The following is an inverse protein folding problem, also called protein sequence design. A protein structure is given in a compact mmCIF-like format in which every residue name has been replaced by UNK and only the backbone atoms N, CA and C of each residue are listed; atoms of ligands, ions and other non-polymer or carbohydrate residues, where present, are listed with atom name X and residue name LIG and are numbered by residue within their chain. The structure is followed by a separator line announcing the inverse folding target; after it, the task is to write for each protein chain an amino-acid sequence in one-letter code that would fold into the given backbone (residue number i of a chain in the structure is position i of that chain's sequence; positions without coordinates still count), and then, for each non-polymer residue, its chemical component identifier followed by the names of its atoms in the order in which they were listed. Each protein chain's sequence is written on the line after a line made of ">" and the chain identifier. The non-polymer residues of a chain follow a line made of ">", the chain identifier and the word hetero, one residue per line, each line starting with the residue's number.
data_IF_380564646588
#
_entry.id   IF_380564646588
#
_cell.length_a   1.000
_cell.length_b   1.000
_cell.length_c   1.000
_cell.angle_alpha   90.00
_cell.angle_beta   90.00
_cell.angle_gamma   90.00
#
_symmetry.space_group_name_H-M   'P 1'
#
loop_
_entity.id
_entity.type
_entity.pdbx_description
1 polymer ?
#
# COMPACT_ATOMS: atom_id res chain seq x y z
N UNK A 1 -31.91 26.94 3.77
CA UNK A 1 -31.66 26.30 2.17
C UNK A 1 -30.06 25.21 2.13
N UNK A 2 -30.36 24.67 1.34
CA UNK A 2 -29.00 23.52 1.06
C UNK A 2 -28.61 24.41 -0.17
N UNK A 3 -27.23 24.51 -0.20
CA UNK A 3 -26.21 24.63 -1.28
C UNK A 3 -26.21 23.60 -2.29
N UNK A 4 -26.54 24.39 -3.81
CA UNK A 4 -26.54 23.22 -5.42
C UNK A 4 -25.38 22.24 -4.89
N UNK A 5 -25.79 21.27 -5.54
CA UNK A 5 -24.77 19.84 -5.46
C UNK A 5 -23.31 20.42 -6.06
N UNK A 6 -23.47 21.41 -7.11
CA UNK A 6 -22.10 21.78 -7.90
C UNK A 6 -21.69 22.56 -7.44
N UNK A 7 -21.80 23.65 -6.67
CA UNK A 7 -21.52 24.47 -5.55
C UNK A 7 -21.01 24.29 -4.41
N UNK A 8 -21.54 22.59 -3.91
CA UNK A 8 -20.60 21.84 -2.93
C UNK A 8 -19.39 21.11 -3.45
N UNK A 9 -19.38 20.75 -4.57
CA UNK A 9 -18.42 19.92 -5.21
C UNK A 9 -16.81 21.12 -5.23
N UNK A 10 -17.76 21.92 -6.07
CA UNK A 10 -16.31 23.24 -6.10
C UNK A 10 -15.99 23.72 -5.00
N UNK A 11 -16.34 23.78 -3.64
CA UNK A 11 -15.70 23.79 -2.19
C UNK A 11 -15.11 22.76 -1.87
N UNK A 12 -15.58 21.56 -2.18
CA UNK A 12 -14.66 20.38 -1.87
C UNK A 12 -13.85 20.37 -2.41
N UNK A 13 -13.93 20.58 -3.44
CA UNK A 13 -12.46 20.37 -4.56
C UNK A 13 -11.67 21.17 -4.12
N UNK A 14 -11.76 22.71 -3.81
CA UNK A 14 -11.00 23.59 -3.27
C UNK A 14 -10.39 23.19 -2.08
N UNK A 15 -11.09 22.20 -0.91
CA UNK A 15 -10.89 21.69 -0.25
C UNK A 15 -9.69 21.15 0.27
N UNK A 16 -9.89 19.93 -0.70
CA UNK A 16 -9.90 18.81 -0.24
C UNK A 16 -8.70 18.39 -1.43
N UNK A 17 -8.85 19.17 -2.34
CA UNK A 17 -7.64 18.87 -3.41
C UNK A 17 -6.26 19.47 -3.43
N UNK A 18 -5.49 18.77 -3.86
CA UNK A 18 -3.94 19.41 -3.56
C UNK A 18 -2.78 19.36 -4.79
N UNK A 19 -2.84 20.01 -5.42
CA UNK A 19 -1.66 19.73 -6.23
C UNK A 19 -0.41 19.50 -5.39
N UNK A 20 0.01 19.52 -4.30
CA UNK A 20 1.01 18.65 -3.92
C UNK A 20 0.22 16.95 -3.56
N UNK A 21 1.46 15.88 -3.47
CA UNK A 21 1.32 14.92 -2.85
C UNK A 21 0.43 14.93 -1.66
N UNK A 22 -0.26 14.13 -1.03
CA UNK A 22 -0.40 14.02 0.42
C UNK A 22 0.55 13.56 1.21
N UNK A 23 1.64 14.07 1.87
CA UNK A 23 2.40 12.81 3.00
C UNK A 23 1.71 13.17 4.24
N UNK A 24 1.38 11.30 4.50
CA UNK A 24 1.02 10.63 5.47
C UNK A 24 2.52 10.23 6.07
N UNK A 25 2.63 10.62 7.27
CA UNK A 25 3.55 10.27 8.09
C UNK A 25 2.87 8.82 9.00
N UNK A 26 2.92 7.47 9.02
CA UNK A 26 2.23 6.50 9.41
C UNK A 26 3.28 6.37 10.73
N UNK A 27 4.80 6.67 10.15
CA UNK A 27 5.85 6.09 11.49
C UNK A 27 5.91 7.46 12.50
N UNK A 28 5.42 8.08 12.31
CA UNK A 28 4.88 9.39 13.58
C UNK A 28 4.13 9.33 13.76
N UNK A 29 2.82 8.89 13.19
CA UNK A 29 1.14 9.26 13.89
C UNK A 29 0.75 7.84 12.67
N UNK A 30 0.79 6.73 13.45
CA UNK A 30 0.46 4.90 13.42
C UNK A 30 -1.05 5.20 12.58
N UNK A 31 -1.78 5.97 12.34
CA UNK A 31 -3.27 5.99 12.06
C UNK A 31 -3.24 7.20 11.03
N UNK A 32 -3.78 6.78 9.86
CA UNK A 32 -4.29 7.73 8.43
C UNK A 32 -5.28 8.24 9.43
N UNK A 33 -5.69 9.47 9.37
CA UNK A 33 -6.58 10.16 9.78
C UNK A 33 -7.20 10.64 8.39
N UNK A 34 -8.31 10.79 8.56
CA UNK A 34 -8.95 11.91 7.24
C UNK A 34 -8.79 12.67 7.69
N UNK A 35 -9.15 13.94 6.51
CA UNK A 35 -8.97 15.25 6.89
C UNK A 35 -10.24 15.63 7.48
N UNK A 36 -9.90 16.38 8.42
CA UNK A 36 -11.44 17.13 8.98
C UNK A 36 -12.61 17.06 8.88
N UNK A 37 -12.80 17.56 7.24
CA UNK A 37 -14.43 17.76 6.57
C UNK A 37 -14.90 16.39 6.44
N UNK A 38 -14.03 15.68 5.90
CA UNK A 38 -14.74 14.29 5.72
C UNK A 38 -14.84 13.19 7.42
N UNK A 39 -14.61 13.72 8.36
CA UNK A 39 -15.16 13.30 9.60
C UNK A 39 -16.26 14.14 10.13
N UNK A 40 -16.65 15.32 10.01
CA UNK A 40 -18.13 16.11 10.41
C UNK A 40 -19.18 15.20 10.18
N UNK A 41 -19.96 15.32 9.29
CA UNK A 41 -21.14 14.21 8.85
C UNK A 41 -20.64 13.47 8.05
N UNK A 42 -22.14 12.19 7.79
CA UNK A 42 -22.15 10.88 7.52
C UNK A 42 -22.65 11.62 5.83
N UNK A 43 -23.02 12.15 5.51
CA UNK A 43 -23.81 13.01 4.77
C UNK A 43 -22.45 13.71 3.60
N UNK A 44 -21.87 14.88 4.45
CA UNK A 44 -20.42 15.05 3.62
C UNK A 44 -19.19 14.10 3.27
N UNK A 45 -19.49 13.26 4.02
CA UNK A 45 -18.27 11.99 3.84
C UNK A 45 -18.39 11.39 2.53
N UNK A 46 -19.70 11.19 2.39
CA UNK A 46 -20.40 10.18 1.63
C UNK A 46 -20.01 11.09 0.22
N UNK A 47 -20.17 12.31 0.13
CA UNK A 47 -20.40 13.26 -1.69
C UNK A 47 -18.72 13.71 -1.58
N UNK A 48 -17.97 13.78 -0.31
CA UNK A 48 -16.92 14.56 -0.44
C UNK A 48 -15.79 13.25 -0.76
N UNK A 49 -15.92 12.40 -0.24
CA UNK A 49 -14.61 11.05 -0.19
C UNK A 49 -13.75 11.17 -1.33
N UNK A 50 -15.11 10.76 -2.13
CA UNK A 50 -14.51 10.45 -3.39
C UNK A 50 -13.67 11.46 -4.34
N UNK A 51 -13.84 12.63 -4.33
CA UNK A 51 -12.89 13.58 -4.86
C UNK A 51 -11.69 13.83 -4.09
N UNK A 52 -11.78 13.58 -2.58
CA UNK A 52 -10.57 13.63 -2.13
C UNK A 52 -9.44 12.62 -2.51
N UNK A 53 -10.16 11.29 -2.52
CA UNK A 53 -9.59 10.44 -2.65
C UNK A 53 -9.02 9.97 -4.14
N UNK A 54 -9.59 9.94 -5.27
CA UNK A 54 -9.68 10.37 -6.14
C UNK A 54 -8.66 11.59 -6.91
N UNK A 55 -8.79 12.62 -6.20
CA UNK A 55 -8.27 13.85 -6.74
C UNK A 55 -7.07 14.31 -6.41
N UNK A 56 -6.38 13.34 -5.47
CA UNK A 56 -5.07 13.36 -4.91
C UNK A 56 -4.05 12.28 -5.09
N UNK A 57 -2.68 12.28 -4.86
CA UNK A 57 -1.73 11.89 -4.72
C UNK A 57 -1.44 11.56 -3.38
N UNK A 58 -0.64 10.83 -3.03
CA UNK A 58 -0.62 10.01 -1.77
C UNK A 58 0.99 9.50 -1.45
N UNK A 59 1.49 10.26 -0.30
CA UNK A 59 2.97 9.62 -0.35
C UNK A 59 3.28 9.24 1.05
N UNK A 60 2.89 7.94 1.55
CA UNK A 60 3.00 7.13 2.84
C UNK A 60 4.56 6.98 2.99
N UNK A 61 4.83 7.70 4.47
CA UNK A 61 5.88 6.63 5.30
C UNK A 61 5.42 5.87 5.81
N UNK A 62 5.36 4.42 5.96
CA UNK A 62 4.63 3.51 6.97
C UNK A 62 6.28 2.49 7.65
N UNK A 63 5.70 2.19 8.83
CA UNK A 63 6.38 1.20 9.11
C UNK A 63 6.11 -0.31 8.77
N UNK A 64 6.45 -1.06 8.39
CA UNK A 64 5.93 -2.16 7.69
C UNK A 64 5.01 -3.12 8.76
N UNK A 65 4.86 -3.14 10.17
CA UNK A 65 4.27 -3.06 11.08
C UNK A 65 2.70 -2.31 10.75
N UNK A 66 2.45 -1.41 10.65
CA UNK A 66 1.36 -0.59 10.41
C UNK A 66 0.52 -0.94 8.80
N UNK A 67 1.01 -1.34 8.34
CA UNK A 67 0.73 -1.73 6.22
C UNK A 67 -0.59 -2.44 6.74
N UNK A 68 -0.85 -3.53 7.38
CA UNK A 68 -2.51 -4.00 7.14
C UNK A 68 -3.37 -2.82 7.74
N UNK A 69 -3.29 -2.17 8.42
CA UNK A 69 -4.10 -1.44 8.62
C UNK A 69 -4.30 -0.52 7.07
N UNK A 70 -3.43 0.37 6.63
CA UNK A 70 -3.54 0.95 5.62
C UNK A 70 -4.11 0.04 4.55
N UNK A 71 -3.84 -1.20 4.33
CA UNK A 71 -4.15 -2.15 3.05
C UNK A 71 -5.65 -2.40 3.22
N UNK A 72 -6.21 -2.93 4.84
CA UNK A 72 -7.43 -3.10 4.99
C UNK A 72 -8.35 -1.80 4.60
N UNK A 73 -7.91 -0.56 5.02
CA UNK A 73 -8.72 0.65 4.46
C UNK A 73 -8.25 0.91 3.08
N UNK A 74 -7.63 0.59 2.61
CA UNK A 74 -7.43 0.95 0.73
C UNK A 74 -8.50 -0.42 0.42
N UNK A 75 -9.08 -1.64 0.64
CA UNK A 75 -9.59 -2.06 0.62
C UNK A 75 -10.85 -1.98 0.38
N UNK A 76 -11.55 -1.56 1.74
CA UNK A 76 -12.65 -0.92 1.73
C UNK A 76 -12.90 0.03 1.16
N UNK A 77 -11.89 0.93 0.72
CA UNK A 77 -12.29 2.18 -0.46
C UNK A 77 -12.38 1.53 -2.01
N UNK A 78 -11.71 0.64 -2.35
CA UNK A 78 -11.77 -0.41 -3.56
C UNK A 78 -13.22 -1.14 -3.20
N UNK A 79 -13.76 -1.33 -2.53
CA UNK A 79 -15.09 -1.96 -2.22
C UNK A 79 -16.18 -1.33 -2.34
N UNK A 80 -16.04 0.37 -1.96
CA UNK A 80 -16.48 1.25 -1.69
C UNK A 80 -17.07 2.20 -3.48
N UNK A 81 -15.75 2.10 -4.34
CA UNK A 81 -15.89 3.18 -4.97
C UNK A 81 -15.28 2.92 -6.59
N UNK A 82 -14.92 1.15 -6.89
CA UNK A 82 -14.53 0.43 -7.37
C UNK A 82 -12.73 0.54 -7.67
N UNK A 83 -12.39 -0.06 -8.96
CA UNK A 83 -11.36 -0.11 -9.39
C UNK A 83 -10.49 1.39 -9.01
N UNK A 84 -9.56 1.14 -8.40
CA UNK A 84 -8.30 2.28 -8.60
C UNK A 84 -9.52 3.52 -7.39
N UNK A 85 -9.35 3.28 -6.11
CA UNK A 85 -10.00 3.94 -5.08
C UNK A 85 -8.76 5.25 -4.60
N UNK A 86 -7.84 5.64 -5.60
CA UNK A 86 -7.26 6.63 -5.26
C UNK A 86 -6.64 6.95 -6.46
N UNK A 87 -5.96 8.31 -6.86
CA UNK A 87 -5.33 8.77 -8.14
C UNK A 87 -4.00 8.11 -8.43
N UNK A 88 -2.96 8.75 -7.36
CA UNK A 88 -1.79 7.88 -7.17
C UNK A 88 -1.47 7.53 -5.67
N UNK A 89 -0.57 6.16 -5.17
CA UNK A 89 -0.15 5.97 -4.36
C UNK A 89 1.59 5.57 -4.33
N UNK A 90 2.34 6.34 -3.35
CA UNK A 90 3.68 6.04 -3.13
C UNK A 90 3.52 5.55 -1.71
N UNK A 91 4.37 4.90 -1.45
CA UNK A 91 4.47 3.83 -0.26
C UNK A 91 6.31 3.59 -0.05
N UNK A 92 6.58 4.99 1.21
CA UNK A 92 7.99 4.59 1.50
C UNK A 92 8.11 3.49 2.66
N UNK A 93 8.33 2.18 2.64
CA UNK A 93 8.20 0.90 3.90
C UNK A 93 9.66 1.50 4.51
N UNK A 94 9.71 1.58 5.79
CA UNK A 94 10.67 1.75 6.87
C UNK A 94 11.00 0.68 7.85
N UNK A 95 11.85 0.28 8.14
CA UNK A 95 12.88 -0.92 8.60
C UNK A 95 11.96 -2.60 8.64
N UNK A 96 12.09 -2.90 7.39
CA UNK A 96 11.60 -3.74 6.56
C UNK A 96 11.98 -4.96 7.56
N UNK A 97 11.63 -6.23 8.05
CA UNK A 97 12.28 -6.89 9.28
C UNK A 97 11.41 -8.49 8.61
N UNK A 98 12.03 -9.57 8.39
CA UNK A 98 11.59 -11.03 8.26
C UNK A 98 10.40 -11.65 8.56
N UNK A 99 9.94 -11.28 10.25
CA UNK A 99 8.98 -11.43 11.01
C UNK A 99 7.68 -10.61 10.81
N UNK A 100 8.08 -9.53 9.67
CA UNK A 100 6.70 -9.03 9.39
C UNK A 100 6.18 -9.62 7.59
N UNK A 101 7.19 -10.56 7.06
CA UNK A 101 7.03 -10.94 5.89
C UNK A 101 5.87 -11.10 5.30
N UNK A 102 5.02 -11.58 6.07
CA UNK A 102 3.33 -11.81 6.01
C UNK A 102 2.19 -10.57 5.66
N UNK A 103 2.96 -9.42 5.56
CA UNK A 103 2.52 -8.09 5.22
C UNK A 103 2.46 -8.25 3.43
N UNK A 104 3.68 -8.44 3.05
CA UNK A 104 3.56 -9.06 1.66
C UNK A 104 2.30 -9.29 0.86
N UNK A 105 1.61 -10.08 1.82
CA UNK A 105 0.44 -10.64 1.29
C UNK A 105 -0.76 -9.99 1.28
N UNK A 106 -1.00 -8.69 2.29
CA UNK A 106 -1.47 -7.51 1.55
C UNK A 106 -1.32 -7.02 1.01
N UNK A 107 -0.06 -6.30 0.35
CA UNK A 107 0.80 -5.55 -0.79
C UNK A 107 0.02 -6.24 -2.15
N UNK A 108 0.32 -7.56 -2.27
CA UNK A 108 0.41 -8.32 -2.96
C UNK A 108 -1.46 -8.62 -3.49
N UNK A 109 -2.35 -8.71 -2.80
CA UNK A 109 -3.59 -8.30 -2.82
C UNK A 109 -4.06 -7.20 -3.17
N UNK A 110 -3.52 -6.62 -2.56
CA UNK A 110 -3.70 -4.78 -3.38
C UNK A 110 -3.58 -4.68 -4.90
N UNK A 111 -2.55 -5.26 -5.13
CA UNK A 111 -1.97 -5.22 -6.47
C UNK A 111 -2.37 -5.87 -7.27
N UNK A 112 -3.24 -7.41 -7.00
CA UNK A 112 -3.76 -7.91 -7.41
C UNK A 112 -5.66 -7.45 -7.94
N UNK A 113 -5.93 -6.08 -6.73
CA UNK A 113 -7.21 -5.53 -6.80
C UNK A 113 -6.94 -4.54 -7.40
N UNK A 114 -6.05 -4.45 -8.37
CA UNK A 114 -5.71 -3.00 -9.69
C UNK A 114 -5.54 -1.75 -8.55
N UNK A 115 -5.06 -1.82 -7.55
CA UNK A 115 -4.29 -0.71 -6.53
C UNK A 115 -3.10 -0.46 -7.26
N UNK A 116 -2.66 0.15 -7.79
CA UNK A 116 -0.54 0.99 -8.47
C UNK A 116 -0.54 1.62 -7.05
N UNK A 117 0.61 0.32 -7.09
CA UNK A 117 1.64 0.66 -5.62
C UNK A 117 3.27 0.69 -6.29
N UNK A 118 3.54 1.77 -5.71
CA UNK A 118 4.83 1.95 -6.06
C UNK A 118 5.80 1.86 -4.38
N UNK A 119 6.32 0.81 -3.95
CA UNK A 119 6.82 1.08 -3.07
C UNK A 119 8.08 0.99 -2.95
N UNK A 120 8.76 2.45 -2.05
CA UNK A 120 10.07 2.76 -2.03
C UNK A 120 10.92 2.35 -0.51
N UNK A 121 11.83 1.18 -0.83
CA UNK A 121 12.39 0.88 0.54
C UNK A 121 13.38 1.32 0.94
N UNK A 122 13.44 2.20 2.30
CA UNK A 122 14.13 2.88 2.78
C UNK A 122 14.88 2.50 3.85
N UNK A 123 16.29 2.42 4.32
CA UNK A 123 16.49 2.03 5.84
C UNK A 123 16.50 3.05 6.69
N UNK A 124 16.96 2.39 7.68
CA UNK A 124 16.12 3.35 9.18
C UNK A 124 16.60 4.37 9.24
N UNK A 125 17.40 5.20 9.31
CA UNK A 125 18.26 6.62 8.79
C UNK A 125 17.32 7.41 8.51
N UNK A 126 17.24 8.60 8.77
CA UNK A 126 16.59 10.11 8.77
C UNK A 126 17.88 10.90 8.55
N UNK A 127 18.95 10.55 7.91
CA UNK A 127 20.25 10.96 7.89
C UNK A 127 21.09 10.42 6.63
N UNK A 128 21.81 10.91 5.86
CA UNK A 128 23.04 10.16 4.79
C UNK A 128 24.03 9.48 5.17
N UNK A 129 22.95 8.66 5.69
CA UNK A 129 24.45 6.95 6.10
C UNK A 129 23.90 5.86 4.80
N UNK A 130 24.58 5.73 3.64
CA UNK A 130 24.61 4.91 2.80
C UNK A 130 25.19 3.73 3.78
N UNK A 131 25.01 3.04 4.52
CA UNK A 131 25.58 1.44 4.53
C UNK A 131 24.40 0.74 4.68
N UNK A 132 23.74 0.19 3.42
CA UNK A 132 22.44 -0.54 3.25
C UNK A 132 22.78 -2.32 3.64
N UNK A 133 22.07 -2.09 4.87
CA UNK A 133 22.45 -3.91 5.49
C UNK A 133 21.80 -4.48 4.20
N UNK A 134 22.71 -5.45 4.01
CA UNK A 134 22.20 -6.73 2.61
C UNK A 134 20.83 -7.36 3.38
N UNK A 135 20.49 -7.20 4.58
CA UNK A 135 19.16 -8.29 5.14
C UNK A 135 18.14 -7.02 4.93
N UNK A 136 18.27 -5.99 5.11
CA UNK A 136 17.00 -5.10 4.10
C UNK A 136 16.98 -4.94 3.51
N UNK A 137 17.93 -4.62 2.00
CA UNK A 137 17.78 -5.13 0.81
C UNK A 137 17.04 -6.33 0.43
N UNK A 138 17.42 -7.46 0.96
CA UNK A 138 16.57 -8.53 1.08
C UNK A 138 15.34 -8.30 1.14
N UNK A 139 14.64 -8.27 2.28
CA UNK A 139 13.30 -7.99 2.59
C UNK A 139 12.35 -7.08 1.51
N UNK A 140 13.40 -5.84 0.91
CA UNK A 140 12.85 -5.28 0.39
C UNK A 140 12.69 -5.88 -0.81
N UNK A 141 13.51 -6.78 -1.07
CA UNK A 141 13.66 -7.32 -2.53
C UNK A 141 12.64 -8.47 -2.74
N UNK A 142 12.04 -9.01 -1.47
CA UNK A 142 10.53 -9.99 -1.13
C UNK A 142 9.96 -9.40 -0.92
N UNK A 143 9.81 -8.27 -0.88
CA UNK A 143 7.80 -7.40 -0.81
C UNK A 143 8.10 -6.81 -2.30
N UNK A 144 8.76 -6.46 -2.90
CA UNK A 144 8.55 -6.37 -4.62
C UNK A 144 8.14 -7.42 -5.01
N UNK A 145 9.17 -8.67 -4.54
CA UNK A 145 8.40 -10.04 -5.43
C UNK A 145 6.68 -10.19 -5.31
N UNK A 146 6.20 -10.04 -3.98
CA UNK A 146 4.50 -10.27 -3.66
C UNK A 146 4.41 -9.23 -4.77
N UNK A 147 4.52 -8.01 -5.20
CA UNK A 147 3.84 -7.12 -5.55
C UNK A 147 3.64 -8.00 -7.18
N UNK A 148 4.96 -8.12 -7.62
CA UNK A 148 5.23 -8.70 -8.62
C UNK A 148 4.30 -9.89 -8.92
N UNK A 149 3.79 -10.87 -8.27
CA UNK A 149 2.92 -12.17 -8.13
C UNK A 149 1.64 -11.24 -8.14
N UNK A 150 0.99 -10.65 -7.48
CA UNK A 150 -0.33 -9.62 -7.69
C UNK A 150 -0.38 -9.02 -8.65
N UNK A 151 0.44 -8.50 -9.53
CA UNK A 151 0.44 -7.69 -10.64
C UNK A 151 0.15 -9.33 -11.80
N UNK A 152 1.17 -10.18 -11.99
CA UNK A 152 1.02 -11.17 -12.50
C UNK A 152 -0.08 -11.86 -12.52
N UNK A 153 -0.73 -12.11 -11.51
CA UNK A 153 -2.01 -12.90 -10.99
C UNK A 153 -3.51 -11.78 -12.13
N UNK A 154 -2.91 -10.73 -12.45
CA UNK A 154 -3.87 -9.99 -12.81
C UNK A 154 -3.92 -9.97 -14.49
N UNK A 155 -2.50 -10.52 -14.86
CA UNK A 155 -2.04 -10.63 -16.14
C UNK A 155 -2.26 -11.44 -16.59
N UNK A 156 -2.48 -12.66 -15.57
CA UNK A 156 -2.78 -14.43 -16.30
C UNK A 156 -4.12 -14.64 -15.78
N UNK A 157 -5.26 -13.75 -15.34
CA UNK A 157 -6.54 -13.80 -14.82
C UNK A 157 -6.58 -14.82 -13.74
N UNK A 158 -5.58 -14.92 -13.00
CA UNK A 158 -5.43 -15.91 -12.12
C UNK A 158 -7.02 -15.56 -10.51
N UNK A 159 -7.90 -16.56 -10.57
CA UNK A 159 -8.89 -16.60 -9.48
C UNK A 159 -7.91 -16.45 -8.23
N UNK A 160 -9.10 -16.10 -6.92
CA UNK A 160 -8.45 -15.38 -5.73
C UNK A 160 -7.54 -16.71 -5.10
N UNK A 161 -8.60 -18.07 -5.12
CA UNK A 161 -7.96 -19.50 -4.39
C UNK A 161 -6.34 -19.83 -5.35
N UNK A 162 -5.94 -19.19 -6.40
CA UNK A 162 -4.90 -19.61 -7.21
C UNK A 162 -3.53 -18.47 -6.25
N UNK A 163 -4.46 -17.26 -6.50
CA UNK A 163 -3.41 -16.12 -5.78
C UNK A 163 -3.12 -16.77 -4.90
N UNK A 164 -3.81 -16.94 -3.58
CA UNK A 164 -3.40 -17.04 -2.17
C UNK A 164 -2.92 -18.38 -1.68
N UNK A 165 -2.78 -19.24 -2.78
CA UNK A 165 -2.09 -20.65 -2.91
C UNK A 165 -0.72 -20.09 -2.83
N UNK A 166 -0.32 -19.52 -4.25
CA UNK A 166 0.74 -18.20 -4.20
C UNK A 166 1.44 -17.61 -3.81
N UNK A 167 0.89 -16.67 -3.11
CA UNK A 167 1.33 -16.15 -1.43
C UNK A 167 1.17 -16.76 -0.55
N UNK A 168 1.14 -17.93 -0.31
CA UNK A 168 1.27 -18.87 0.88
C UNK A 168 2.51 -19.25 0.36
N UNK A 169 2.61 -20.03 -0.66
CA UNK A 169 4.62 -20.71 -0.92
C UNK A 169 5.25 -19.64 -0.83
N UNK A 170 5.24 -17.88 -1.46
CA UNK A 170 6.54 -17.55 -1.58
C UNK A 170 6.79 -16.84 -0.07
N UNK A 171 5.41 -16.85 0.73
CA UNK A 171 5.94 -16.65 2.34
C UNK A 171 6.52 -18.19 2.72
N UNK A 172 6.34 -19.44 2.88
CA UNK A 172 7.29 -20.01 2.96
C UNK A 172 8.64 -20.33 3.19
N UNK A 173 8.43 -19.92 1.31
CA UNK A 173 9.93 -19.47 0.93
C UNK A 173 10.67 -18.46 1.22
N UNK A 174 10.04 -17.19 2.31
CA UNK A 174 10.90 -16.36 2.78
C UNK A 174 11.27 -16.64 3.94
N UNK A 175 10.39 -17.39 4.53
CA UNK A 175 10.39 -17.33 6.28
C UNK A 175 11.19 -18.63 6.62
N UNK A 176 11.71 -19.28 5.36
CA UNK A 176 13.01 -20.14 5.61
C UNK A 176 14.47 -19.76 4.61
N UNK A 177 14.61 -18.78 4.17
CA UNK A 177 14.87 -18.03 3.77
C UNK A 177 16.04 -17.43 5.07
N UNK A 178 15.17 -16.74 5.56
CA UNK A 178 15.35 -16.57 7.12
C UNK A 178 16.83 -17.21 7.98
N UNK A 179 16.71 -18.45 7.68
CA UNK A 179 17.73 -19.39 8.78
C UNK A 179 19.01 -18.92 7.47
N UNK A 180 19.63 -18.55 7.06
CA UNK A 180 21.06 -18.07 6.59
C UNK A 180 21.61 -18.62 5.16
N UNK A 181 20.72 -20.13 5.12
CA UNK A 181 21.82 -20.94 4.29
C UNK A 181 21.42 -20.94 2.80
N UNK A 182 21.89 -21.80 1.72
CA UNK A 182 21.71 -21.93 0.21
C UNK A 182 20.73 -21.29 -0.20
N UNK A 183 19.62 -21.22 0.62
CA UNK A 183 18.29 -21.10 0.05
C UNK A 183 17.47 -19.71 0.59
N UNK A 184 18.13 -18.75 0.69
CA UNK A 184 18.53 -17.04 0.75
C UNK A 184 17.35 -16.61 -0.46
N UNK A 185 17.76 -16.92 -1.55
CA UNK A 185 16.74 -16.28 -2.69
C UNK A 185 15.74 -17.05 -2.98
N UNK A 186 15.48 -18.36 -2.89
CA UNK A 186 14.47 -18.94 -3.33
C UNK A 186 12.86 -18.56 -3.59
N UNK A 187 12.78 -17.58 -2.54
CA UNK A 187 11.21 -17.08 -3.38
C UNK A 187 11.22 -16.61 -4.09
N UNK A 188 12.61 -16.13 -4.82
CA UNK A 188 12.39 -15.56 -6.40
C UNK A 188 11.74 -15.90 -7.55
N UNK A 189 12.00 -17.70 -7.18
CA UNK A 189 11.27 -18.92 -7.76
C UNK A 189 10.27 -18.36 -7.80
N UNK A 190 8.97 -18.30 -6.95
CA UNK A 190 7.61 -18.22 -6.74
C UNK A 190 7.26 -16.92 -7.98
N UNK A 191 8.12 -15.93 -8.26
CA UNK A 191 7.79 -14.71 -9.21
C UNK A 191 8.15 -15.89 -10.68
N UNK A 192 8.90 -16.66 -10.96
CA UNK A 192 8.71 -17.09 -12.25
C UNK A 192 9.83 -16.50 -13.04
N UNK A 193 10.88 -16.12 -12.61
CA UNK A 193 12.33 -15.73 -13.45
C UNK A 193 13.19 -17.29 -13.42
#
# INVERSE_FOLDING_TARGET
>A
MTLPAELRNVIYEALLVRSEPIKINCVKHPRWRDPRLLRVSKAIRAEASTIYYKGNDFDFSILLSSLPGLCAKLLRLTERWGLRPVRSLRMTLYNPRWCHMHVGNDLAMLAYRGVQLYPIIRPGSLGPQEVISSRHDMCGTALVAALKIGEKGVEEDWGEKRMRARLKQWLALCLSSKAGGKHSKLWKLAIGI
#
